data_IF_946913473177
#
_entry.id   IF_946913473177
#
_cell.length_a   1.000
_cell.length_b   1.000
_cell.length_c   1.000
_cell.angle_alpha   90.00
_cell.angle_beta   90.00
_cell.angle_gamma   90.00
#
_symmetry.space_group_name_H-M   'P 1'
#
loop_
_entity.id
_entity.type
_entity.pdbx_description
1 polymer ?
#
# COMPACT_ATOMS: atom_id res chain seq x y z
N UNK A 1 -19.01 19.54 47.18
CA UNK A 1 -17.65 19.97 46.41
C UNK A 1 -17.45 18.81 44.93
N UNK A 2 -17.81 19.62 44.58
CA UNK A 2 -17.89 18.64 42.82
C UNK A 2 -16.18 18.91 42.16
N UNK A 3 -15.52 17.51 41.86
CA UNK A 3 -14.42 17.38 41.96
C UNK A 3 -14.55 17.79 39.98
N UNK A 4 -13.94 19.07 39.58
CA UNK A 4 -13.49 19.00 38.15
C UNK A 4 -12.55 18.26 37.47
N UNK A 5 -12.49 17.32 37.57
CA UNK A 5 -12.19 16.14 36.08
C UNK A 5 -11.37 17.12 35.45
N UNK A 6 -10.29 17.09 35.42
CA UNK A 6 -9.53 17.91 34.42
C UNK A 6 -9.00 17.38 33.09
N UNK A 7 -9.13 18.21 31.81
CA UNK A 7 -9.45 17.57 30.57
C UNK A 7 -8.31 16.69 30.23
N UNK A 8 -8.43 15.54 30.48
CA UNK A 8 -7.36 14.69 29.31
C UNK A 8 -7.32 15.20 28.46
N UNK A 9 -6.30 16.26 27.79
CA UNK A 9 -5.41 16.69 26.54
C UNK A 9 -5.25 15.31 25.59
N UNK A 10 -6.57 14.80 25.09
CA UNK A 10 -6.54 13.93 24.13
C UNK A 10 -5.20 14.47 23.11
N UNK A 11 -3.74 13.50 23.22
CA UNK A 11 -3.21 14.09 21.99
C UNK A 11 -4.20 13.80 20.21
N UNK A 12 -4.77 14.55 20.38
CA UNK A 12 -5.05 14.50 18.77
C UNK A 12 -4.47 14.61 17.67
N UNK A 13 -4.46 13.87 16.37
CA UNK A 13 -4.02 14.21 15.03
C UNK A 13 -4.59 14.79 14.45
N UNK A 14 -4.40 15.77 13.91
CA UNK A 14 -5.22 16.71 12.83
C UNK A 14 -5.88 16.06 11.47
N UNK A 15 -4.57 15.04 11.28
CA UNK A 15 -4.80 14.30 10.05
C UNK A 15 -6.13 13.39 10.08
N UNK A 16 -5.67 12.38 11.35
CA UNK A 16 -7.25 11.81 11.65
C UNK A 16 -8.49 12.56 12.30
N UNK A 17 -8.58 13.72 13.06
CA UNK A 17 -9.78 14.80 13.06
C UNK A 17 -10.46 14.62 11.97
N UNK A 18 -9.45 15.01 10.52
CA UNK A 18 -10.05 15.43 9.30
C UNK A 18 -10.32 14.15 8.68
N UNK A 19 -10.05 12.86 8.65
CA UNK A 19 -10.71 11.69 8.44
C UNK A 19 -12.25 11.35 9.19
N UNK A 20 -12.16 11.80 10.77
CA UNK A 20 -13.73 11.63 11.01
C UNK A 20 -14.21 12.37 11.08
N UNK A 21 -13.99 13.37 9.94
CA UNK A 21 -14.90 14.70 9.37
C UNK A 21 -15.07 16.20 10.55
N UNK A 22 -13.72 16.29 11.53
CA UNK A 22 -13.43 17.58 11.86
C UNK A 22 -12.93 18.68 10.88
N UNK A 23 -13.26 19.49 10.65
CA UNK A 23 -12.96 21.06 9.54
C UNK A 23 -11.42 21.14 10.91
N UNK A 24 -10.73 21.51 10.43
CA UNK A 24 -8.89 22.19 10.76
C UNK A 24 -8.93 23.49 10.13
N UNK A 25 -8.95 24.33 11.06
CA UNK A 25 -8.14 25.66 10.82
C UNK A 25 -7.31 25.83 9.57
N UNK A 26 -5.96 24.89 9.66
CA UNK A 26 -4.95 24.66 8.67
C UNK A 26 -5.20 23.11 8.43
N UNK A 27 -5.45 22.96 6.90
CA UNK A 27 -5.79 21.25 6.38
C UNK A 27 -4.24 20.63 6.57
N UNK A 28 -4.02 19.46 7.20
CA UNK A 28 -3.35 18.45 7.40
C UNK A 28 -2.57 18.46 5.93
N UNK A 29 -1.52 17.88 5.87
CA UNK A 29 -0.52 17.68 4.45
C UNK A 29 0.18 16.83 5.15
N UNK A 30 0.54 15.86 3.73
CA UNK A 30 0.61 14.42 3.65
C UNK A 30 1.16 14.66 1.92
N UNK A 31 2.26 13.48 1.51
CA UNK A 31 2.73 13.90 -0.13
C UNK A 31 2.81 12.58 -0.38
N UNK A 32 1.79 12.08 -1.18
CA UNK A 32 2.46 10.61 -2.18
C UNK A 32 3.80 10.72 -2.21
N UNK A 33 4.86 9.60 -1.93
CA UNK A 33 6.34 9.55 -2.20
C UNK A 33 6.54 10.49 -1.55
N UNK A 34 6.37 11.16 -0.62
CA UNK A 34 7.37 11.65 0.72
C UNK A 34 8.71 11.38 0.59
N UNK A 35 8.89 9.96 0.97
CA UNK A 35 9.49 9.51 0.41
C UNK A 35 10.51 9.34 -0.49
N UNK A 36 12.12 9.64 -1.05
CA UNK A 36 11.80 9.67 -2.41
C UNK A 36 13.19 9.83 -3.40
N UNK A 37 14.19 9.67 -4.30
CA UNK A 37 15.52 9.82 -4.91
C UNK A 37 15.31 11.54 -4.99
N UNK A 38 14.47 12.49 -4.28
CA UNK A 38 14.80 13.83 -4.41
C UNK A 38 15.53 14.53 -3.09
N UNK A 39 15.55 13.25 -2.31
CA UNK A 39 15.71 13.33 -0.88
C UNK A 39 17.62 12.59 -0.85
N UNK A 40 18.70 13.70 -0.54
CA UNK A 40 20.10 13.30 -0.14
C UNK A 40 20.45 11.87 0.41
N UNK A 41 19.58 12.07 1.42
CA UNK A 41 19.56 10.67 2.83
C UNK A 41 18.82 9.54 2.60
N UNK A 42 17.41 9.79 1.53
CA UNK A 42 16.85 8.57 0.46
C UNK A 42 18.22 8.36 -0.02
N UNK A 43 18.71 8.83 -1.10
CA UNK A 43 19.41 8.23 -2.20
C UNK A 43 20.84 7.37 -1.66
N UNK A 44 21.73 8.10 -0.28
CA UNK A 44 22.32 7.52 0.25
C UNK A 44 22.05 6.11 1.18
N UNK A 45 20.95 5.78 1.47
CA UNK A 45 20.54 4.72 2.16
C UNK A 45 20.00 3.63 1.26
N UNK A 46 19.19 4.14 0.04
CA UNK A 46 18.90 3.75 -1.30
C UNK A 46 20.36 2.57 -1.64
N UNK A 47 21.65 3.32 -1.96
CA UNK A 47 22.61 3.26 -1.95
C UNK A 47 23.25 1.66 -1.51
N UNK A 48 23.03 1.61 0.08
CA UNK A 48 23.17 0.74 0.72
C UNK A 48 22.55 -0.28 1.12
N UNK A 49 21.39 -0.14 1.06
CA UNK A 49 20.44 -1.28 0.72
C UNK A 49 20.58 -2.63 -0.56
N UNK A 50 20.84 -1.78 -1.46
CA UNK A 50 21.39 -2.98 -2.69
C UNK A 50 20.07 -3.16 -3.49
N UNK A 51 18.87 -2.99 -3.30
CA UNK A 51 17.81 -3.74 -4.18
C UNK A 51 16.87 -3.09 -3.91
N UNK A 52 15.75 -2.16 -4.64
CA UNK A 52 14.25 -1.89 -4.00
C UNK A 52 13.26 -2.69 -3.14
N UNK A 53 13.37 -3.99 -3.22
CA UNK A 53 13.00 -4.77 -2.62
C UNK A 53 14.09 -5.36 -0.97
N UNK A 54 14.89 -5.07 -1.29
CA UNK A 54 15.67 -5.04 -0.02
C UNK A 54 15.78 -3.28 0.90
N UNK A 55 15.45 -2.66 0.36
CA UNK A 55 15.27 -1.22 1.38
C UNK A 55 13.78 -1.42 1.65
N UNK A 56 12.89 -1.96 0.90
CA UNK A 56 10.83 -2.14 1.38
C UNK A 56 10.97 -3.52 2.70
N UNK A 57 12.04 -4.52 2.92
CA UNK A 57 12.15 -5.58 3.35
C UNK A 57 13.23 -5.70 4.67
N UNK A 58 14.12 -4.62 4.32
CA UNK A 58 15.11 -4.15 5.76
C UNK A 58 14.15 -3.35 6.49
N UNK A 59 13.53 -4.05 7.53
CA UNK A 59 12.91 -2.75 8.92
C UNK A 59 13.54 -1.43 8.99
N UNK A 60 14.99 -1.80 9.32
CA UNK A 60 15.57 -0.29 9.51
C UNK A 60 15.55 0.53 8.13
N UNK A 61 15.85 0.00 7.16
CA UNK A 61 15.44 1.01 5.85
C UNK A 61 14.53 1.76 5.66
N UNK A 62 13.53 1.00 6.07
CA UNK A 62 11.99 1.52 5.86
C UNK A 62 11.82 2.25 6.46
N UNK A 63 11.60 2.11 7.69
CA UNK A 63 11.47 2.76 9.29
C UNK A 63 12.04 4.35 8.96
N UNK A 64 13.62 4.25 8.07
CA UNK A 64 14.28 5.21 8.49
C UNK A 64 13.58 6.24 7.31
N UNK A 65 13.77 5.73 6.04
CA UNK A 65 12.94 6.36 5.29
C UNK A 65 11.76 7.09 4.92
N UNK A 66 10.92 5.91 5.69
CA UNK A 66 9.68 6.65 6.11
C UNK A 66 9.93 8.51 7.63
N UNK A 67 10.50 8.23 7.50
CA UNK A 67 11.27 9.42 8.63
C UNK A 67 11.81 10.47 8.26
N UNK A 68 12.56 10.04 7.41
CA UNK A 68 13.05 11.32 6.75
C UNK A 68 12.15 12.33 6.38
N UNK A 69 11.06 12.06 5.35
CA UNK A 69 10.52 13.37 5.14
C UNK A 69 9.85 14.10 6.31
N UNK A 70 9.44 13.37 7.36
CA UNK A 70 8.40 13.90 8.38
C UNK A 70 10.11 14.34 9.14
N UNK A 71 11.09 14.57 9.84
CA UNK A 71 12.08 15.31 9.87
C UNK A 71 12.04 16.62 9.28
N UNK A 72 12.16 16.07 7.94
CA UNK A 72 12.64 17.73 6.73
C UNK A 72 11.75 18.54 7.03
N UNK A 73 10.58 18.20 6.95
CA UNK A 73 9.04 18.66 6.41
C UNK A 73 8.08 19.12 7.71
N UNK A 74 7.99 18.41 8.77
CA UNK A 74 7.29 18.29 9.36
C UNK A 74 6.06 17.83 8.99
N UNK A 75 5.69 16.75 7.96
CA UNK A 75 4.36 16.62 7.21
C UNK A 75 3.85 16.04 8.89
N UNK A 76 2.60 16.31 8.53
CA UNK A 76 0.87 15.61 9.40
C UNK A 76 0.84 14.19 9.55
N UNK A 77 1.51 13.68 8.25
CA UNK A 77 1.58 12.17 8.21
C UNK A 77 2.35 11.42 7.67
N UNK A 78 2.59 10.42 8.37
CA UNK A 78 4.19 9.42 7.54
C UNK A 78 3.33 8.42 7.08
N UNK A 79 3.54 8.25 5.65
CA UNK A 79 3.16 6.67 4.76
C UNK A 79 4.47 5.71 5.19
N UNK A 80 4.12 4.64 5.14
CA UNK A 80 5.15 3.71 5.49
C UNK A 80 5.79 3.33 4.36
N UNK A 81 7.30 3.15 3.89
CA UNK A 81 7.95 2.81 3.05
C UNK A 81 7.75 1.32 2.50
N UNK A 82 6.99 1.19 1.69
CA UNK A 82 6.49 -0.16 0.83
C UNK A 82 6.67 -0.32 -0.42
N UNK A 83 5.43 -1.32 -0.78
CA UNK A 83 5.53 -1.17 -2.51
C UNK A 83 3.72 -1.62 -2.44
N UNK A 84 3.19 -1.57 -3.19
CA UNK A 84 1.57 -2.10 -3.68
C UNK A 84 2.00 -3.57 -4.12
N UNK A 85 3.02 -4.55 -4.66
CA UNK A 85 3.16 -5.32 -5.55
C UNK A 85 3.68 -6.42 -4.51
N UNK A 86 4.00 -5.69 -2.67
CA UNK A 86 4.05 -6.77 -1.88
C UNK A 86 3.21 -8.22 -1.55
N UNK A 87 1.94 -7.53 -2.16
CA UNK A 87 0.32 -8.60 -2.16
C UNK A 87 1.03 -10.46 -3.46
N UNK A 88 1.41 -9.85 -4.38
CA UNK A 88 1.76 -10.41 -5.52
C UNK A 88 3.06 -11.42 -4.80
N UNK A 89 3.80 -10.59 -4.05
CA UNK A 89 5.42 -11.34 -3.54
C UNK A 89 5.06 -12.16 -2.26
N UNK A 90 3.89 -11.92 -1.70
CA UNK A 90 3.58 -12.88 -0.63
C UNK A 90 2.59 -14.08 -1.20
N UNK A 91 2.10 -14.14 -2.32
CA UNK A 91 1.02 -14.76 -3.45
C UNK A 91 2.46 -15.69 -3.84
N UNK A 92 3.50 -15.90 -3.53
CA UNK A 92 4.85 -16.43 -4.26
C UNK A 92 4.72 -16.00 -5.84
N UNK A 93 4.66 -14.96 -5.92
CA UNK A 93 4.59 -14.49 -7.80
C UNK A 93 6.12 -13.65 -7.45
N UNK A 94 7.18 -13.57 -8.54
CA UNK A 94 8.51 -13.24 -8.67
C UNK A 94 8.02 -12.05 -8.70
N UNK A 95 8.58 -11.34 -7.93
CA UNK A 95 8.59 -10.13 -8.11
C UNK A 95 10.33 -9.26 -7.91
N UNK A 96 10.13 -8.44 -9.67
CA UNK A 96 11.60 -7.67 -9.41
C UNK A 96 11.48 -6.75 -9.86
N UNK A 97 12.35 -5.93 -9.74
CA UNK A 97 12.79 -4.34 -10.02
C UNK A 97 14.11 -3.97 -10.68
N UNK A 98 13.81 -3.86 -12.06
CA UNK A 98 14.69 -3.70 -13.11
C UNK A 98 14.88 -1.72 -12.92
N UNK A 99 16.61 -1.35 -13.16
CA UNK A 99 16.80 0.18 -13.65
C UNK A 99 16.14 0.70 -14.60
N UNK A 100 15.70 1.69 -14.66
CA UNK A 100 14.87 2.47 -15.47
C UNK A 100 12.96 1.43 -16.77
N UNK A 101 13.34 0.25 -15.74
CA UNK A 101 11.88 -0.52 -16.54
C UNK A 101 11.01 -0.79 -15.42
N UNK A 102 11.06 -0.31 -14.06
CA UNK A 102 9.69 -0.74 -13.05
C UNK A 102 9.65 -1.63 -12.54
N UNK A 103 8.84 -2.62 -12.04
CA UNK A 103 8.53 -3.57 -11.32
C UNK A 103 8.37 -4.91 -12.55
N UNK A 104 8.43 -6.00 -12.60
CA UNK A 104 8.23 -7.40 -13.38
C UNK A 104 8.38 -8.42 -12.54
N UNK A 105 7.19 -9.12 -12.81
CA UNK A 105 6.52 -9.99 -12.59
C UNK A 105 6.48 -11.13 -13.95
N UNK A 106 6.33 -12.69 -13.49
CA UNK A 106 6.03 -13.02 -13.70
C UNK A 106 4.09 -13.40 -14.57
N UNK A 107 3.70 -13.29 -15.77
CA UNK A 107 2.84 -12.69 -16.20
C UNK A 107 1.57 -13.61 -15.93
N UNK A 108 0.48 -13.86 -15.47
CA UNK A 108 -0.84 -14.93 -15.18
C UNK A 108 -1.86 -14.40 -16.40
N UNK A 109 -1.09 -14.62 -17.74
CA UNK A 109 -1.69 -14.35 -19.11
C UNK A 109 -2.61 -15.02 -19.76
N UNK A 110 -2.70 -16.28 -18.69
CA UNK A 110 -3.84 -17.68 -19.50
C UNK A 110 -4.80 -17.97 -18.17
N UNK A 111 -5.32 -18.52 -18.39
CA UNK A 111 -6.33 -18.90 -17.30
C UNK A 111 -5.64 -20.06 -16.54
N UNK A 112 -4.95 -20.80 -17.61
CA UNK A 112 -4.16 -22.10 -16.53
C UNK A 112 -3.11 -21.79 -15.78
N UNK A 113 -2.25 -20.41 -16.11
CA UNK A 113 -1.70 -20.03 -15.55
C UNK A 113 -2.67 -19.18 -13.78
N UNK A 114 -3.54 -18.62 -14.32
CA UNK A 114 -4.51 -17.78 -13.11
C UNK A 114 -4.62 -19.53 -12.25
N UNK A 115 -4.80 -20.31 -12.93
CA UNK A 115 -5.71 -21.70 -12.10
C UNK A 115 -4.24 -22.22 -10.64
N UNK A 116 -2.86 -22.01 -11.78
CA UNK A 116 -1.86 -22.11 -10.43
C UNK A 116 -1.68 -20.74 -9.37
N UNK A 117 -2.51 -20.24 -9.51
CA UNK A 117 -2.21 -18.96 -8.24
C UNK A 117 -2.54 -19.26 -7.21
N UNK A 118 -1.70 -19.29 -6.11
CA UNK A 118 -1.97 -19.63 -4.47
C UNK A 118 -3.03 -18.63 -4.00
N UNK A 119 -4.20 -19.22 -3.31
CA UNK A 119 -4.91 -18.51 -3.04
C UNK A 119 -4.97 -17.86 -1.57
N UNK A 120 -4.02 -18.44 -0.73
CA UNK A 120 -3.51 -17.16 1.05
C UNK A 120 -2.08 -16.64 0.60
N UNK A 121 -1.94 -15.95 0.63
CA UNK A 121 -0.41 -14.92 0.55
C UNK A 121 0.21 -15.53 2.09
N UNK A 122 1.30 -16.11 2.01
CA UNK A 122 2.73 -16.10 2.55
C UNK A 122 2.71 -14.94 3.59
N UNK A 123 1.86 -14.69 4.96
CA UNK A 123 2.00 -13.65 5.38
C UNK A 123 3.26 -13.02 6.52
N UNK A 124 3.76 -14.13 6.60
CA UNK A 124 5.64 -14.19 7.14
C UNK A 124 6.68 -13.49 6.35
N UNK A 125 6.30 -13.49 5.05
CA UNK A 125 7.19 -12.69 4.64
C UNK A 125 6.88 -11.60 4.38
N UNK A 126 5.72 -10.52 4.97
CA UNK A 126 5.06 -9.36 5.16
C UNK A 126 5.72 -8.88 6.56
N UNK A 127 6.13 -9.84 7.33
CA UNK A 127 6.32 -9.37 8.61
C UNK A 127 7.93 -7.97 8.52
N UNK A 128 8.41 -8.21 7.78
CA UNK A 128 9.47 -7.10 7.56
C UNK A 128 8.85 -5.38 7.72
N UNK A 129 7.65 -5.31 7.17
CA UNK A 129 6.71 -4.43 6.68
C UNK A 129 6.27 -4.10 8.03
N UNK A 130 5.42 -5.01 8.60
CA UNK A 130 4.95 -4.78 10.21
C UNK A 130 5.92 -4.34 11.28
N UNK A 131 7.44 -4.92 11.17
CA UNK A 131 8.29 -4.56 12.19
C UNK A 131 8.33 -2.69 11.96
N UNK A 132 8.60 -2.51 10.29
CA UNK A 132 8.80 -1.69 9.95
C UNK A 132 8.08 -0.12 10.76
N UNK A 133 6.36 -0.45 10.57
CA UNK A 133 5.73 0.05 10.91
C UNK A 133 5.49 0.58 12.77
N UNK A 134 6.38 -0.87 13.22
CA UNK A 134 6.48 -0.44 14.63
C UNK A 134 7.50 0.37 15.39
N UNK A 135 8.44 0.09 14.18
CA UNK A 135 9.66 1.13 14.48
C UNK A 135 9.17 2.63 14.44
N UNK A 136 9.06 2.83 12.95
CA UNK A 136 8.04 4.19 12.76
C UNK A 136 7.05 4.99 14.00
N UNK A 137 5.89 3.41 14.20
CA UNK A 137 5.44 4.05 15.32
C UNK A 137 6.09 4.78 16.80
N UNK A 138 6.47 4.18 16.68
CA UNK A 138 7.55 4.61 18.32
C UNK A 138 8.35 6.12 18.01
N UNK A 139 9.23 6.54 17.30
CA UNK A 139 9.68 7.47 16.42
C UNK A 139 8.70 8.29 16.08
N UNK A 140 7.90 7.83 15.86
CA UNK A 140 6.59 9.39 14.63
C UNK A 140 6.11 10.26 16.12
N UNK A 141 6.29 11.83 16.04
CA UNK A 141 5.99 12.47 17.32
C UNK A 141 4.35 12.17 17.37
N UNK A 142 3.73 12.38 18.50
CA UNK A 142 2.45 11.67 19.33
C UNK A 142 0.91 12.66 17.87
N UNK A 143 1.74 13.78 16.87
CA UNK A 143 0.91 14.46 16.22
C UNK A 143 0.75 13.99 14.97
N UNK A 144 1.70 13.08 14.69
CA UNK A 144 2.18 12.85 13.19
C UNK A 144 1.32 11.74 13.28
N UNK A 145 0.44 11.18 12.02
CA UNK A 145 -0.44 10.28 12.25
C UNK A 145 0.13 8.94 11.38
N UNK A 146 0.63 8.00 11.24
CA UNK A 146 0.84 6.73 10.97
C UNK A 146 -0.30 5.88 9.64
N UNK A 147 0.48 6.30 8.13
CA UNK A 147 -0.55 5.80 7.15
C UNK A 147 0.16 4.42 6.63
N UNK A 148 -0.61 3.44 6.94
CA UNK A 148 -0.39 2.13 6.33
C UNK A 148 -0.89 2.28 4.65
N UNK A 149 -0.79 0.86 3.84
CA UNK A 149 -1.56 1.00 2.54
C UNK A 149 -1.27 -0.21 1.92
N UNK A 150 -2.20 -0.64 0.61
CA UNK A 150 -1.98 -1.35 -0.33
C UNK A 150 -2.20 -0.63 -1.52
N UNK A 151 -1.95 -1.81 -3.13
CA UNK A 151 -2.44 -1.27 -4.00
C UNK A 151 -3.85 -2.10 -4.14
N UNK A 152 -5.01 -1.05 -4.72
CA UNK A 152 -5.99 -1.15 -5.34
C UNK A 152 -6.03 -2.63 -6.04
N UNK A 153 -7.49 -3.59 -6.35
CA UNK A 153 -7.09 -4.75 -6.88
C UNK A 153 -6.91 -4.96 -8.31
N UNK A 154 -7.84 -3.60 -8.81
CA UNK A 154 -7.03 -3.38 -10.65
C UNK A 154 -5.96 -3.24 -10.24
N UNK A 155 -5.60 -2.57 -9.50
CA UNK A 155 -3.86 -1.85 -10.47
C UNK A 155 -3.08 -3.09 -9.90
N UNK A 156 -3.41 -3.61 -8.90
CA UNK A 156 -2.27 -5.27 -8.86
C UNK A 156 -2.85 -5.45 -9.92
N UNK A 157 -4.02 -6.18 -10.05
CA UNK A 157 -3.73 -6.98 -11.17
C UNK A 157 -3.40 -6.74 -12.17
N UNK A 158 -3.18 -5.69 -12.85
CA UNK A 158 -2.69 -5.09 -14.05
C UNK A 158 -1.32 -5.38 -14.28
N UNK A 159 -0.94 -5.43 -13.09
CA UNK A 159 0.76 -5.91 -13.13
C UNK A 159 0.65 -7.27 -13.03
N UNK A 160 -0.01 -8.12 -12.34
CA UNK A 160 0.38 -9.70 -12.36
C UNK A 160 -0.38 -10.06 -13.70
N UNK A 161 -1.23 -9.59 -14.02
CA UNK A 161 -1.58 -10.21 -15.82
C UNK A 161 -0.70 -10.14 -16.54
N UNK A 162 0.11 -9.03 -16.88
CA UNK A 162 0.77 -8.08 -17.88
C UNK A 162 2.25 -8.75 -17.68
N UNK A 163 2.53 -8.90 -16.18
CA UNK A 163 4.41 -8.95 -15.95
C UNK A 163 4.49 -7.48 -15.85
N UNK A 164 4.05 -6.04 -15.98
CA UNK A 164 5.04 -5.18 -16.05
C UNK A 164 4.06 -4.15 -16.05
N UNK A 165 4.46 -2.62 -15.69
CA UNK A 165 3.60 -1.51 -16.00
C UNK A 165 3.04 -1.58 -17.99
N UNK A 166 1.54 -1.45 -18.36
CA UNK A 166 1.46 -1.45 -19.69
C UNK A 166 0.77 0.29 -19.61
N UNK A 167 0.90 0.96 -21.09
CA UNK A 167 0.34 2.68 -21.01
C UNK A 167 -1.12 2.36 -20.78
N UNK A 168 -1.89 1.53 -21.18
CA UNK A 168 -3.43 1.38 -21.50
C UNK A 168 -4.02 0.29 -20.71
N UNK A 169 -3.02 -0.48 -20.09
CA UNK A 169 -3.77 -1.59 -19.27
C UNK A 169 -4.02 -2.60 -20.36
N UNK A 170 -3.95 -2.90 -21.20
CA UNK A 170 -4.56 -3.77 -22.37
C UNK A 170 -4.72 -5.53 -21.99
N UNK A 171 -3.56 -6.18 -21.46
CA UNK A 171 -3.67 -7.69 -21.50
C UNK A 171 -4.90 -7.51 -19.93
N UNK A 172 -4.64 -6.81 -19.10
CA UNK A 172 -5.66 -7.30 -17.84
C UNK A 172 -7.07 -6.71 -18.32
N UNK A 173 -7.39 -5.75 -19.19
CA UNK A 173 -8.79 -5.57 -19.65
C UNK A 173 -8.88 -6.49 -20.68
N UNK A 174 -8.42 -7.22 -21.62
CA UNK A 174 -8.49 -8.12 -22.31
C UNK A 174 -8.68 -9.56 -21.86
N UNK A 175 -8.24 -10.05 -20.61
CA UNK A 175 -8.54 -10.82 -19.54
C UNK A 175 -9.43 -11.08 -18.59
N UNK A 176 -10.03 -9.68 -18.58
CA UNK A 176 -11.20 -9.37 -18.39
C UNK A 176 -12.50 -9.23 -19.01
N UNK A 177 -12.39 -9.05 -19.96
CA UNK A 177 -13.42 -9.31 -20.79
C UNK A 177 -13.51 -10.88 -21.64
N UNK A 178 -12.31 -11.48 -21.89
CA UNK A 178 -12.64 -12.65 -22.88
C UNK A 178 -12.17 -14.08 -21.51
N UNK A 179 -11.98 -13.62 -20.38
CA UNK A 179 -11.98 -14.91 -19.13
C UNK A 179 -12.32 -13.93 -17.80
N UNK A 180 -13.85 -13.70 -17.81
CA UNK A 180 -14.15 -13.19 -16.69
C UNK A 180 -14.17 -13.87 -15.53
N UNK A 181 -14.41 -15.29 -15.68
CA UNK A 181 -14.00 -15.92 -13.99
C UNK A 181 -12.20 -16.46 -13.74
N UNK A 182 -11.71 -16.40 -14.74
CA UNK A 182 -10.41 -16.52 -14.66
C UNK A 182 -9.99 -15.01 -13.87
N UNK A 183 -10.17 -13.84 -14.57
CA UNK A 183 -9.59 -12.54 -14.01
C UNK A 183 -10.58 -12.39 -12.29
N UNK A 184 -11.52 -13.14 -12.39
CA UNK A 184 -12.06 -12.78 -11.13
C UNK A 184 -11.40 -13.11 -9.95
N UNK A 185 -10.69 -14.62 -10.00
CA UNK A 185 -9.70 -15.13 -9.30
C UNK A 185 -9.09 -14.65 -8.92
N UNK A 186 -7.96 -13.79 -9.85
CA UNK A 186 -7.05 -12.71 -9.40
C UNK A 186 -7.13 -11.79 -8.47
N UNK A 187 -8.38 -10.64 -9.04
CA UNK A 187 -9.53 -10.19 -8.02
C UNK A 187 -9.45 -10.71 -6.58
N UNK A 188 -10.02 -11.36 -6.31
CA UNK A 188 -10.50 -12.52 -4.94
C UNK A 188 -9.26 -12.53 -4.26
N UNK A 189 -7.57 -13.02 -4.85
CA UNK A 189 -6.90 -13.48 -3.71
C UNK A 189 -6.39 -12.27 -3.74
N UNK A 190 -6.46 -11.27 -4.44
CA UNK A 190 -5.56 -10.13 -3.91
C UNK A 190 -6.26 -9.13 -3.27
N UNK A 191 -7.72 -9.05 -2.94
CA UNK A 191 -8.79 -8.92 -2.31
C UNK A 191 -8.48 -9.23 -0.80
N UNK A 192 -8.61 -10.89 -0.40
CA UNK A 192 -8.69 -11.59 0.69
C UNK A 192 -7.44 -11.34 1.00
N UNK A 193 -6.07 -11.16 0.47
CA UNK A 193 -4.87 -11.22 1.14
C UNK A 193 -4.68 -9.57 1.39
N UNK A 194 -5.24 -8.46 0.55
CA UNK A 194 -5.09 -7.31 0.98
C UNK A 194 -5.74 -7.00 2.50
N UNK A 195 -6.39 -7.26 2.70
CA UNK A 195 -7.71 -7.39 3.95
C UNK A 195 -7.06 -8.10 5.00
N UNK A 196 -6.14 -8.97 5.04
CA UNK A 196 -5.21 -9.73 6.20
C UNK A 196 -3.91 -8.67 6.24
N UNK A 197 -3.40 -8.34 5.18
CA UNK A 197 -2.00 -7.22 5.09
C UNK A 197 -2.78 -5.91 5.62
N UNK A 198 -3.86 -5.21 5.42
CA UNK A 198 -4.00 -3.84 6.15
C UNK A 198 -4.50 -4.36 7.37
N UNK A 199 -5.28 -5.07 7.84
CA UNK A 199 -5.43 -6.14 9.55
C UNK A 199 -3.73 -5.71 10.06
N UNK A 200 -3.45 -6.67 9.26
CA UNK A 200 -1.72 -6.64 10.35
C UNK A 200 -0.97 -5.11 10.06
N UNK A 201 -1.27 -4.06 9.37
CA UNK A 201 -0.28 -3.41 9.23
C UNK A 201 -1.44 -2.20 10.42
N UNK A 202 -2.65 -2.31 10.86
CA UNK A 202 -3.15 -1.38 11.90
C UNK A 202 -2.50 -2.26 13.04
N UNK A 203 -2.50 -3.42 13.27
CA UNK A 203 -2.00 -4.53 14.72
C UNK A 203 -0.37 -3.69 14.78
N UNK A 204 0.37 -3.62 13.60
CA UNK A 204 1.18 -2.54 13.97
C UNK A 204 1.85 -1.43 14.00
N UNK A 205 0.50 -0.60 14.26
CA UNK A 205 0.24 0.95 14.93
C UNK A 205 -0.19 1.92 14.15
N UNK A 206 -0.48 1.28 12.66
CA UNK A 206 -1.05 2.09 11.30
C UNK A 206 -2.11 2.97 11.94
N UNK A 207 -2.56 4.47 11.64
CA UNK A 207 -3.56 4.95 12.49
C UNK A 207 -4.57 4.77 11.13
N UNK A 208 -4.15 4.76 10.13
CA UNK A 208 -4.91 5.02 9.17
C UNK A 208 -4.65 4.36 7.82
N UNK A 209 -5.47 3.97 6.76
CA UNK A 209 -5.22 2.93 6.03
C UNK A 209 -5.46 3.85 4.54
N UNK A 210 -4.76 3.79 3.15
CA UNK A 210 -5.10 4.12 2.30
C UNK A 210 -4.89 3.00 1.00
N UNK A 211 -5.91 2.59 0.30
CA UNK A 211 -6.00 1.99 -0.51
C UNK A 211 -5.59 2.64 -2.10
N UNK A 212 -4.42 2.19 -3.12
CA UNK A 212 -3.75 3.08 -4.28
C UNK A 212 -4.38 2.50 -5.63
N UNK A 213 -5.41 3.15 -5.84
CA UNK A 213 -5.89 2.87 -7.73
C UNK A 213 -5.59 4.12 -9.03
N UNK A 214 -4.29 3.44 -9.45
CA UNK A 214 -4.06 4.46 -10.10
C UNK A 214 -4.42 4.11 -11.89
N UNK A 215 -4.71 3.19 -11.75
CA UNK A 215 -5.10 2.50 -12.99
C UNK A 215 -6.22 2.07 -13.59
N UNK A 216 -7.58 2.25 -12.58
CA UNK A 216 -8.82 2.36 -12.79
C UNK A 216 -9.33 3.10 -14.21
N UNK A 217 -9.23 4.26 -13.91
CA UNK A 217 -9.43 5.44 -15.09
C UNK A 217 -9.71 4.95 -16.29
N UNK A 218 -9.07 3.87 -16.62
CA UNK A 218 -8.94 3.34 -18.29
C UNK A 218 -10.36 2.17 -18.32
N UNK A 219 -11.26 2.00 -17.24
CA UNK A 219 -12.29 1.19 -17.19
C UNK A 219 -13.23 2.13 -17.53
N UNK A 220 -14.41 1.76 -18.79
CA UNK A 220 -16.08 2.03 -18.82
C UNK A 220 -16.31 1.64 -17.25
N UNK A 221 -17.71 2.67 -17.68
CA UNK A 221 -18.29 3.02 -16.09
C UNK A 221 -18.35 1.41 -15.16
N UNK A 222 -18.94 0.16 -16.37
CA UNK A 222 -19.75 -1.04 -15.92
C UNK A 222 -18.61 -1.69 -15.45
N UNK A 223 -17.62 -1.77 -16.20
CA UNK A 223 -16.42 -2.24 -15.57
C UNK A 223 -15.43 -1.60 -14.52
N UNK A 224 -15.65 -0.54 -14.26
CA UNK A 224 -15.13 0.34 -13.03
C UNK A 224 -16.00 -0.04 -12.21
N UNK A 225 -16.98 -0.12 -11.75
CA UNK A 225 -17.63 -0.71 -10.99
C UNK A 225 -17.58 -2.19 -10.88
N UNK A 226 -17.46 -3.20 -11.84
CA UNK A 226 -17.16 -4.58 -10.96
C UNK A 226 -15.62 -4.89 -10.86
N UNK A 227 -14.42 -3.93 -11.19
CA UNK A 227 -13.46 -4.80 -11.26
C UNK A 227 -12.28 -3.58 -10.28
N UNK A 228 -13.41 -2.72 -9.89
CA UNK A 228 -12.74 -1.50 -8.81
C UNK A 228 -13.41 -1.04 -7.94
N UNK A 229 -14.35 -0.65 -7.76
CA UNK A 229 -15.56 0.10 -6.84
C UNK A 229 -15.96 -1.48 -6.11
N UNK A 230 -16.18 -2.56 -6.33
CA UNK A 230 -17.14 -3.59 -5.56
C UNK A 230 -15.81 -4.02 -5.11
N UNK A 231 -14.50 -4.89 -5.43
CA UNK A 231 -13.58 -5.65 -4.75
C UNK A 231 -13.08 -4.47 -3.86
N UNK A 232 -12.98 -3.08 -4.20
CA UNK A 232 -12.15 -1.85 -3.02
C UNK A 232 -13.76 -2.17 -1.59
N UNK A 233 -14.77 -1.62 -2.27
CA UNK A 233 -16.04 -2.17 -0.79
C UNK A 233 -15.70 -3.27 -0.27
N UNK A 234 -15.81 -4.51 -0.73
CA UNK A 234 -14.74 -5.95 -0.01
C UNK A 234 -13.86 -5.93 0.98
N UNK A 235 -13.17 -5.06 0.48
CA UNK A 235 -11.35 -4.11 1.50
C UNK A 235 -12.14 -3.63 2.63
N UNK A 236 -12.74 -2.63 2.27
CA UNK A 236 -12.92 -1.68 3.60
C UNK A 236 -14.02 -2.27 4.26
N UNK A 237 -14.83 -3.08 4.01
CA UNK A 237 -15.54 -3.96 4.52
C UNK A 237 -15.18 -5.12 5.49
N UNK A 238 -13.59 -5.68 5.07
CA UNK A 238 -13.22 -6.86 5.70
C UNK A 238 -12.24 -6.29 7.08
#
# INVERSE_FOLDING_TARGET
MTEQALPQDSITKPFLEVLSGQRQAVPPIWMMRQAGRYLPEYRELRAKAGGFLDLCFTPEFAAEVTLQPIRRFAFDAAIIFSDILVIPYALGRSVRFEVGEGPRLDPLDTPDKVAGLAREADMTKLEPVFEALRRVKRELGSKTALIGFCGAPWTVATYMVAGHGTPDQAPARMMAYRHPDAFAKVIDAIVDNSIRYLLGQLRAGADALQIFDTWAGVLPPREFARWSIEPTKRIVAG
#
